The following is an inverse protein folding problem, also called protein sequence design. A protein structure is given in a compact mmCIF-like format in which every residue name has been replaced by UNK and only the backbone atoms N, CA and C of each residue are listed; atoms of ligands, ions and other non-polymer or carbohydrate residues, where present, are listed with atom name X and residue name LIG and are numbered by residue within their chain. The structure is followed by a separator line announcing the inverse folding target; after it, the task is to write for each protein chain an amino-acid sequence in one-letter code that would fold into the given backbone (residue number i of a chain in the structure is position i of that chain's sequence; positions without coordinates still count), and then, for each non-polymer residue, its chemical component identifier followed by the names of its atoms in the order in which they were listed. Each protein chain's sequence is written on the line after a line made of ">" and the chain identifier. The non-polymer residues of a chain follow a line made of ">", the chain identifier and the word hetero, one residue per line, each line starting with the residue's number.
data_IF_081577122160
#
_entry.id   IF_081577122160
#
_cell.length_a   1.000
_cell.length_b   1.000
_cell.length_c   1.000
_cell.angle_alpha   90.00
_cell.angle_beta   90.00
_cell.angle_gamma   90.00
#
_symmetry.space_group_name_H-M   'P 1'
#
loop_
_entity.id
_entity.type
_entity.pdbx_description
1 polymer ?
#
# COMPACT_ATOMS: atom_id res chain seq x y z
N UNK A 1 11.85 12.69 -0.15
CA UNK A 1 13.28 12.93 -1.26
C UNK A 1 14.64 12.74 -0.71
N UNK A 2 14.71 12.95 0.52
CA UNK A 2 16.41 12.36 0.95
C UNK A 2 16.89 10.76 0.69
N UNK A 3 15.84 9.84 1.17
CA UNK A 3 15.85 8.80 0.31
C UNK A 3 15.91 8.09 -0.48
N UNK A 4 15.84 9.00 -1.73
CA UNK A 4 15.63 8.98 -2.96
C UNK A 4 17.18 9.00 -3.52
N UNK A 5 17.46 10.33 -3.28
CA UNK A 5 18.44 10.92 -3.12
C UNK A 5 19.50 10.23 -2.69
N UNK A 6 19.97 9.05 -1.61
CA UNK A 6 20.90 8.74 -0.97
C UNK A 6 21.01 7.84 -1.35
N UNK A 7 19.89 6.60 -1.55
CA UNK A 7 19.73 5.28 -1.20
C UNK A 7 19.28 4.48 -2.93
N UNK A 8 18.47 5.84 -3.80
CA UNK A 8 17.94 5.68 -5.12
C UNK A 8 16.28 5.51 -5.33
N UNK A 9 15.55 5.50 -5.79
CA UNK A 9 14.38 5.66 -6.65
C UNK A 9 13.84 4.38 -5.84
N UNK A 10 14.08 3.19 -6.10
CA UNK A 10 14.08 1.98 -5.77
C UNK A 10 13.92 1.73 -4.36
N UNK A 11 14.60 1.87 -3.80
CA UNK A 11 14.88 1.87 -2.17
C UNK A 11 14.29 3.08 -1.39
N UNK A 12 13.23 4.21 -2.03
CA UNK A 12 13.18 4.93 -1.00
C UNK A 12 12.19 4.92 0.06
N UNK A 13 11.29 3.76 -0.50
CA UNK A 13 10.33 3.64 0.50
C UNK A 13 10.30 2.32 1.75
N UNK A 14 10.99 1.65 0.87
CA UNK A 14 12.05 0.31 1.32
C UNK A 14 12.72 1.33 2.96
N UNK A 15 13.52 2.11 2.90
CA UNK A 15 14.21 3.06 3.90
C UNK A 15 13.40 3.61 4.75
N UNK A 16 12.01 4.35 4.24
CA UNK A 16 11.06 4.77 5.03
C UNK A 16 10.59 4.03 5.62
N UNK A 17 10.44 2.32 5.81
CA UNK A 17 9.83 1.94 6.10
C UNK A 17 10.91 1.19 7.55
N UNK A 18 12.05 1.14 7.23
CA UNK A 18 13.29 0.87 7.55
C UNK A 18 13.13 1.71 9.12
N UNK A 19 13.46 2.75 8.56
CA UNK A 19 13.36 3.92 9.64
C UNK A 19 12.18 4.48 10.49
N UNK A 20 11.04 4.06 10.15
CA UNK A 20 10.08 5.09 10.90
C UNK A 20 8.84 3.01 11.49
N UNK A 21 9.35 2.26 11.14
CA UNK A 21 8.04 1.18 11.56
C UNK A 21 8.53 0.83 13.10
N UNK A 22 7.33 0.83 13.81
CA UNK A 22 8.16 0.19 14.88
C UNK A 22 6.96 -1.49 14.89
N UNK A 23 7.34 -2.25 16.22
CA UNK A 23 6.89 -3.99 16.23
C UNK A 23 5.74 -3.89 15.95
N UNK A 24 4.97 -4.85 15.29
CA UNK A 24 3.37 -5.26 14.80
C UNK A 24 2.64 -4.14 14.15
N UNK A 25 3.88 -3.03 13.32
CA UNK A 25 2.56 -2.01 12.24
C UNK A 25 2.73 -2.51 11.64
N UNK A 26 0.98 -1.77 11.13
CA UNK A 26 0.73 -2.87 10.05
C UNK A 26 1.07 -1.33 8.59
N UNK A 27 1.44 -2.40 7.56
CA UNK A 27 1.67 -1.65 6.63
C UNK A 27 1.08 -1.82 5.10
N UNK A 28 0.51 -0.63 4.66
CA UNK A 28 -0.23 -0.77 3.59
C UNK A 28 0.55 0.29 2.61
N UNK A 29 0.67 -0.80 1.12
CA UNK A 29 1.50 -0.19 0.14
C UNK A 29 0.27 -0.01 -1.21
N UNK A 30 0.35 0.78 -1.79
CA UNK A 30 -0.23 0.99 -2.67
C UNK A 30 0.80 1.61 -4.18
N UNK A 31 -0.08 0.68 -5.15
CA UNK A 31 0.88 0.94 -6.28
C UNK A 31 -0.30 0.27 -7.51
N UNK A 32 -0.78 1.24 -8.37
CA UNK A 32 -1.68 1.40 -9.59
C UNK A 32 -1.49 -0.10 -10.49
N UNK A 33 0.16 -0.46 -10.77
CA UNK A 33 0.18 -1.16 -11.83
C UNK A 33 0.60 -2.54 -10.73
N UNK A 34 1.00 -2.08 -9.53
CA UNK A 34 1.89 -3.32 -9.12
C UNK A 34 2.64 -3.64 -9.16
N UNK A 35 3.98 -3.25 -9.93
CA UNK A 35 5.21 -3.32 -10.57
C UNK A 35 5.88 -2.12 -10.29
N UNK A 36 6.07 -1.22 -9.35
CA UNK A 36 6.71 -0.22 -8.99
C UNK A 36 7.53 -1.20 -8.09
N UNK A 37 9.05 -1.02 -8.43
CA UNK A 37 10.03 -1.74 -7.77
C UNK A 37 10.26 -1.04 -6.37
N UNK A 38 10.35 -0.10 -6.57
CA UNK A 38 10.30 0.86 -4.74
C UNK A 38 9.15 0.33 -3.70
N UNK A 39 7.81 -0.42 -4.50
CA UNK A 39 6.82 -0.90 -3.53
C UNK A 39 7.47 -2.38 -3.13
N UNK A 40 7.56 -2.97 -4.20
CA UNK A 40 8.13 -4.48 -4.02
C UNK A 40 8.98 -4.62 -3.38
N UNK A 41 9.99 -3.75 -3.17
CA UNK A 41 11.74 -3.58 -2.05
C UNK A 41 10.87 -3.21 -0.84
N UNK A 42 9.87 -2.43 -0.39
CA UNK A 42 9.07 -2.36 0.67
C UNK A 42 8.09 -3.77 1.22
N UNK A 43 8.09 -4.11 0.38
CA UNK A 43 6.93 -5.16 0.64
C UNK A 43 7.48 -6.25 1.13
N UNK A 44 8.69 -6.50 0.74
CA UNK A 44 9.77 -7.72 0.63
C UNK A 44 11.01 -7.25 2.14
N UNK A 45 10.74 -5.99 2.41
CA UNK A 45 11.52 -5.73 4.23
C UNK A 45 10.67 -5.58 4.69
N UNK A 46 9.11 -5.33 4.74
CA UNK A 46 7.95 -5.56 5.72
C UNK A 46 8.11 -6.44 5.90
N UNK A 47 8.01 -7.91 4.84
CA UNK A 47 7.69 -9.26 5.23
C UNK A 47 8.70 -9.91 5.77
N UNK A 48 10.07 -9.53 5.72
CA UNK A 48 11.43 -9.71 6.21
C UNK A 48 11.40 -9.66 8.09
N UNK A 49 10.90 -7.95 8.23
CA UNK A 49 10.31 -8.03 9.33
C UNK A 49 8.94 -8.70 10.05
N UNK A 50 8.31 -9.02 9.14
CA UNK A 50 7.17 -9.95 10.32
C UNK A 50 6.12 -8.82 10.02
N UNK A 51 6.20 -7.65 9.72
CA UNK A 51 4.96 -6.93 9.88
C UNK A 51 3.63 -7.33 8.96
N UNK A 52 2.52 -6.82 9.49
CA UNK A 52 1.30 -7.08 8.28
C UNK A 52 0.95 -6.16 7.46
N UNK A 53 0.82 -6.71 6.11
CA UNK A 53 0.96 -6.18 5.11
C UNK A 53 -0.56 -6.09 4.21
N UNK A 54 -1.30 -4.87 3.82
CA UNK A 54 -2.09 -4.96 3.08
C UNK A 54 -1.50 -4.53 1.93
N UNK A 55 -1.67 -4.50 0.64
CA UNK A 55 -1.16 -3.99 -0.70
C UNK A 55 -3.00 -3.74 -1.41
N UNK A 56 -2.50 -2.54 -2.24
CA UNK A 56 -3.49 -1.85 -3.11
C UNK A 56 -3.12 -2.02 -4.54
N UNK A 57 -3.48 -2.66 -5.31
CA UNK A 57 -3.16 -2.69 -6.91
C UNK A 57 -4.45 -3.01 -8.12
N UNK A 58 -3.85 -2.68 -8.93
CA UNK A 58 -4.57 -2.71 -10.41
C UNK A 58 -4.16 -3.39 -11.21
N UNK A 59 -4.77 -3.22 -12.60
CA UNK A 59 -3.90 -3.46 -13.98
C UNK A 59 -4.67 -5.11 -14.23
N UNK A 60 -2.83 -5.62 -14.32
CA UNK A 60 -3.29 -7.46 -13.96
C UNK A 60 -3.52 -7.82 -13.06
N UNK A 61 -4.35 -8.48 -12.88
CA UNK A 61 -4.64 -9.90 -11.53
C UNK A 61 -3.58 -10.27 -10.87
N UNK A 62 -2.54 -10.54 -11.68
CA UNK A 62 -1.12 -11.53 -11.34
C UNK A 62 -0.36 -10.56 -11.24
N UNK A 63 -0.35 -9.13 -11.04
CA UNK A 63 0.93 -8.16 -10.74
C UNK A 63 2.01 -8.58 -9.22
N UNK A 64 2.95 -8.75 -9.63
CA UNK A 64 4.31 -8.96 -8.60
C UNK A 64 3.37 -8.58 -6.81
N UNK A 65 3.02 -7.30 -6.65
CA UNK A 65 2.79 -6.94 -5.26
C UNK A 65 1.25 -7.50 -4.65
N UNK A 66 0.85 -7.84 -5.81
CA UNK A 66 -0.59 -8.72 -5.10
C UNK A 66 -0.62 -9.82 -4.58
N UNK A 67 0.37 -10.79 -5.11
CA UNK A 67 0.65 -11.46 -4.53
C UNK A 67 1.72 -11.72 -2.69
N UNK A 68 2.57 -10.63 -2.70
CA UNK A 68 3.38 -10.45 -1.64
C UNK A 68 3.18 -10.37 -0.41
N UNK A 69 1.99 -9.30 -0.43
CA UNK A 69 1.25 -9.23 1.14
C UNK A 69 0.54 -9.62 1.80
N UNK A 70 -0.33 -9.71 2.80
CA UNK A 70 -1.21 -10.61 3.70
C UNK A 70 -2.48 -10.88 2.85
N UNK A 71 -2.87 -9.25 2.62
CA UNK A 71 -4.07 -8.79 2.11
C UNK A 71 -4.31 -8.12 0.54
N UNK A 72 -4.78 -8.54 -0.28
CA UNK A 72 -4.80 -7.46 -1.48
C UNK A 72 -6.03 -6.85 -2.07
N UNK A 73 -6.08 -6.02 -2.39
CA UNK A 73 -7.61 -5.15 -2.95
C UNK A 73 -6.97 -5.28 -4.34
N UNK A 74 -7.41 -5.52 -4.92
CA UNK A 74 -7.14 -5.41 -6.63
C UNK A 74 -8.33 -4.67 -7.61
N UNK A 75 -8.42 -3.94 -8.13
CA UNK A 75 -9.17 -2.90 -8.81
C UNK A 75 -8.93 -3.73 -10.60
N UNK A 76 -10.25 -4.59 -11.13
CA UNK A 76 -10.30 -4.69 -12.40
C UNK A 76 -9.97 -3.67 -13.40
N UNK A 77 -9.49 -2.95 -13.25
CA UNK A 77 -9.38 -1.62 -14.21
C UNK A 77 -7.14 -1.59 -14.87
N UNK A 78 -7.60 -0.70 -15.75
CA UNK A 78 -5.89 -0.45 -16.45
C UNK A 78 -6.12 0.96 -16.56
N UNK A 79 -7.15 1.50 -16.24
CA UNK A 79 -7.14 3.11 -15.68
C UNK A 79 -6.85 3.82 -14.46
N UNK A 80 -5.93 4.78 -14.48
CA UNK A 80 -5.34 5.20 -13.46
C UNK A 80 -6.40 6.31 -12.44
N UNK A 81 -7.34 6.17 -12.92
CA UNK A 81 -8.23 7.46 -12.57
C UNK A 81 -9.57 6.52 -11.40
N UNK A 82 -9.77 5.79 -12.34
CA UNK A 82 -10.81 4.65 -11.80
C UNK A 82 -10.21 3.56 -10.54
N UNK A 83 -8.52 3.33 -10.69
CA UNK A 83 -7.76 2.57 -9.70
C UNK A 83 -7.72 3.36 -8.28
N UNK A 84 -6.97 4.62 -8.89
CA UNK A 84 -6.73 5.67 -7.64
C UNK A 84 -8.20 5.84 -6.49
N UNK A 85 -9.02 6.58 -7.70
CA UNK A 85 -10.34 6.62 -6.47
C UNK A 85 -10.75 5.73 -6.17
N UNK A 86 -10.96 4.45 -6.56
CA UNK A 86 -11.50 2.87 -5.88
C UNK A 86 -10.66 2.86 -4.97
N UNK A 87 -9.02 2.97 -4.48
CA UNK A 87 -8.47 2.64 -4.03
C UNK A 87 -8.19 3.77 -2.73
N UNK A 88 -9.09 4.98 -3.00
CA UNK A 88 -9.41 5.95 -2.15
C UNK A 88 -10.89 5.97 -1.23
N UNK A 89 -11.55 5.35 -2.08
CA UNK A 89 -12.94 4.78 -1.33
C UNK A 89 -12.47 3.60 -0.68
N UNK A 90 -12.54 2.78 -0.79
CA UNK A 90 -12.01 1.03 -0.11
C UNK A 90 -11.19 2.17 1.24
N UNK A 91 -10.28 2.92 1.37
CA UNK A 91 -9.09 3.12 2.39
C UNK A 91 -10.37 3.81 3.55
N UNK A 92 -11.01 4.84 2.55
CA UNK A 92 -11.90 5.14 3.56
C UNK A 92 -13.26 4.52 4.35
N UNK A 93 -13.67 3.27 3.56
CA UNK A 93 -14.31 2.55 4.19
C UNK A 93 -13.66 1.70 4.77
N UNK A 94 -12.27 1.27 4.83
CA UNK A 94 -11.59 0.95 6.32
C UNK A 94 -11.21 1.40 7.39
N UNK A 95 -11.72 2.92 6.91
CA UNK A 95 -11.88 3.70 8.48
C UNK A 95 -12.86 4.00 9.21
N UNK A 96 -13.85 3.83 8.52
CA UNK A 96 -15.26 3.71 8.70
C UNK A 96 -15.67 2.70 9.43
N UNK A 97 -15.02 1.65 8.87
CA UNK A 97 -15.40 0.47 10.13
C UNK A 97 -14.45 0.25 10.83
N UNK A 98 -13.50 1.01 11.44
CA UNK A 98 -12.51 0.76 12.20
C UNK A 98 -13.45 2.00 13.79
N UNK A 99 -13.65 3.10 12.73
CA UNK A 99 -14.50 4.25 13.64
C UNK A 99 -15.70 3.60 14.23
N UNK A 100 -16.47 2.75 13.71
CA UNK A 100 -17.71 2.36 13.64
C UNK A 100 -18.76 2.81 12.91
N UNK A 101 -18.69 3.92 12.08
CA UNK A 101 -19.78 4.83 11.32
C UNK A 101 -19.37 5.49 10.12
N UNK A 102 -20.57 5.23 9.57
CA UNK A 102 -20.88 5.60 8.13
C UNK A 102 -21.14 7.07 7.51
N UNK A 103 -21.38 7.85 8.81
CA UNK A 103 -22.34 9.01 8.15
C UNK A 103 -20.91 10.42 9.61
N UNK A 104 -20.62 11.41 9.39
CA UNK A 104 -19.76 12.72 10.13
C UNK A 104 -21.17 13.75 9.92
N UNK A 105 -22.08 13.90 10.63
CA UNK A 105 -23.31 14.73 10.66
C UNK A 105 -22.27 15.71 11.18
N UNK A 106 -22.60 17.56 10.99
CA UNK A 106 -22.26 18.51 11.80
C UNK A 106 -22.56 18.58 13.05
N UNK A 107 -22.01 18.88 14.49
CA UNK A 107 -22.56 18.99 15.74
C UNK A 107 -23.73 20.21 15.35
#
# INVERSE_FOLDING_TARGET
>A
TCFSNDYGYDKWVEKAVEFYHDKKDLIILISSSGESMNMINACNFAKKQKLNIITFTGHAKNNKLSSLGNINFWVDSKAYNFIENTHQIWLLMICDLIIGKREYLPN
#
